data_IF_658595632296
#
_entry.id   IF_658595632296
#
_cell.length_a   1.000
_cell.length_b   1.000
_cell.length_c   1.000
_cell.angle_alpha   90.00
_cell.angle_beta   90.00
_cell.angle_gamma   90.00
#
_symmetry.space_group_name_H-M   'P 1'
#
loop_
_entity.id
_entity.type
_entity.pdbx_description
1 polymer ?
#
# COMPACT_ATOMS: atom_id res chain seq x y z
N UNK A 1 3.51 -26.46 -10.26
CA UNK A 1 4.23 -25.20 -10.53
C UNK A 1 3.73 -24.27 -11.71
N UNK A 2 3.28 -23.64 -11.56
CA UNK A 2 2.92 -22.92 -13.51
C UNK A 2 3.84 -21.58 -12.99
N UNK A 3 4.93 -21.21 -13.94
CA UNK A 3 5.55 -20.14 -14.66
C UNK A 3 5.30 -19.13 -15.34
N UNK A 4 5.30 -18.25 -15.01
CA UNK A 4 4.68 -16.46 -15.83
C UNK A 4 6.10 -16.20 -16.01
N UNK A 5 6.30 -16.65 -17.98
CA UNK A 5 7.58 -16.13 -18.66
C UNK A 5 7.18 -15.22 -19.46
N UNK A 6 7.58 -13.73 -19.00
CA UNK A 6 7.13 -12.97 -20.45
C UNK A 6 8.42 -12.74 -20.97
N UNK A 7 7.47 -13.14 -22.44
CA UNK A 7 8.80 -13.78 -23.88
C UNK A 7 9.68 -12.82 -23.60
N UNK A 8 9.85 -11.46 -23.50
CA UNK A 8 10.79 -10.09 -23.93
C UNK A 8 11.57 -9.69 -22.43
N UNK A 9 12.44 -10.97 -21.81
CA UNK A 9 13.16 -10.98 -20.61
C UNK A 9 14.40 -11.80 -20.95
N UNK A 10 15.54 -11.07 -20.57
CA UNK A 10 17.14 -12.10 -20.03
C UNK A 10 17.14 -12.37 -18.52
N UNK A 11 17.12 -13.04 -18.44
CA UNK A 11 17.46 -13.66 -17.06
C UNK A 11 19.09 -13.64 -16.37
N UNK A 12 19.34 -13.60 -15.26
CA UNK A 12 20.48 -13.86 -15.09
C UNK A 12 21.01 -16.12 -15.12
N UNK A 13 22.25 -15.75 -14.86
CA UNK A 13 22.82 -17.15 -15.01
C UNK A 13 22.19 -17.81 -13.76
N UNK A 14 21.77 -19.27 -13.63
CA UNK A 14 21.24 -20.06 -12.43
C UNK A 14 19.46 -19.33 -12.40
N UNK A 15 19.18 -18.14 -12.85
CA UNK A 15 18.05 -17.65 -11.65
C UNK A 15 16.22 -18.85 -11.84
N UNK A 16 16.53 -20.37 -12.82
CA UNK A 16 15.43 -20.40 -13.40
C UNK A 16 16.02 -22.22 -12.17
N UNK A 17 17.22 -22.26 -12.29
CA UNK A 17 17.50 -23.27 -10.69
C UNK A 17 17.22 -22.50 -9.34
N UNK A 18 17.52 -21.49 -8.93
CA UNK A 18 17.60 -20.82 -7.91
C UNK A 18 15.90 -21.11 -7.57
N UNK A 19 15.15 -20.66 -8.71
CA UNK A 19 13.35 -20.92 -8.49
C UNK A 19 13.08 -22.14 -8.66
N UNK A 20 13.61 -23.31 -9.01
CA UNK A 20 13.38 -24.90 -9.22
C UNK A 20 13.70 -25.30 -7.53
N UNK A 21 14.64 -24.85 -7.00
CA UNK A 21 15.65 -25.25 -5.53
C UNK A 21 14.76 -24.60 -4.88
N UNK A 22 13.80 -22.80 -4.62
CA UNK A 22 12.81 -22.74 -3.52
C UNK A 22 11.64 -23.49 -4.06
N UNK A 23 11.00 -24.33 -5.21
CA UNK A 23 10.13 -25.27 -5.17
C UNK A 23 9.72 -26.19 -4.57
N UNK A 24 11.32 -26.77 -4.97
CA UNK A 24 11.60 -28.10 -4.26
C UNK A 24 11.74 -28.30 -2.52
N UNK A 25 11.96 -26.83 -2.28
CA UNK A 25 12.26 -26.54 -0.71
C UNK A 25 10.79 -26.80 0.02
N UNK A 26 9.67 -26.34 -1.21
CA UNK A 26 8.12 -26.21 -0.43
C UNK A 26 7.75 -24.72 -1.10
N UNK A 27 8.56 -23.80 -1.59
CA UNK A 27 7.61 -22.56 -1.46
C UNK A 27 6.58 -22.99 -2.95
N UNK A 28 5.16 -22.27 -2.81
CA UNK A 28 3.98 -22.09 -3.24
C UNK A 28 3.87 -21.34 -3.82
N UNK A 29 4.22 -19.95 -3.74
CA UNK A 29 4.17 -18.29 -4.21
C UNK A 29 5.62 -17.93 -4.50
N UNK A 30 6.48 -17.63 -5.78
CA UNK A 30 7.44 -17.06 -5.47
C UNK A 30 7.21 -15.48 -6.43
N UNK A 31 7.82 -14.60 -5.76
CA UNK A 31 7.91 -13.10 -6.12
C UNK A 31 9.20 -12.73 -6.93
N UNK A 32 9.01 -11.91 -7.45
CA UNK A 32 10.12 -11.56 -8.67
C UNK A 32 10.08 -10.07 -8.67
N UNK A 33 10.84 -9.43 -8.61
CA UNK A 33 11.18 -7.78 -9.44
C UNK A 33 12.30 -8.14 -10.84
N UNK A 34 12.07 -7.20 -11.77
CA UNK A 34 12.87 -6.86 -12.89
C UNK A 34 12.73 -5.58 -13.08
N UNK A 35 14.09 -5.35 -14.01
CA UNK A 35 13.92 -3.31 -14.23
C UNK A 35 13.58 -3.42 -15.77
N UNK A 36 13.20 -2.49 -16.32
CA UNK A 36 12.34 -2.37 -18.05
C UNK A 36 13.36 -1.35 -18.74
N UNK A 37 14.11 -1.65 -19.82
CA UNK A 37 15.63 -1.42 -20.44
C UNK A 37 15.01 -1.07 -21.82
N UNK A 38 15.60 0.32 -22.45
CA UNK A 38 15.23 0.11 -23.95
C UNK A 38 15.71 -1.13 -24.77
N UNK A 39 14.95 -1.84 -25.56
CA UNK A 39 14.97 -3.11 -26.54
C UNK A 39 16.30 -2.66 -27.65
N UNK A 40 15.91 -1.45 -28.32
CA UNK A 40 16.44 -1.18 -28.97
C UNK A 40 18.12 -0.49 -29.10
N UNK A 41 18.64 -0.64 -27.57
CA UNK A 41 19.55 -0.34 -27.46
C UNK A 41 20.59 -1.54 -26.40
N UNK A 42 19.52 -1.95 -25.82
CA UNK A 42 20.21 -2.58 -24.85
C UNK A 42 20.40 -4.62 -25.70
N UNK A 43 19.46 -4.51 -26.51
CA UNK A 43 19.62 -6.10 -26.88
C UNK A 43 21.01 -6.30 -28.02
N UNK A 44 21.42 -5.51 -28.41
CA UNK A 44 22.29 -5.72 -29.59
C UNK A 44 23.73 -5.68 -28.25
N UNK A 45 23.68 -4.42 -27.23
CA UNK A 45 25.01 -5.03 -26.27
C UNK A 45 24.89 -5.84 -25.80
N UNK A 46 23.53 -6.55 -25.72
CA UNK A 46 23.60 -7.93 -24.48
C UNK A 46 24.11 -9.35 -24.98
N UNK A 47 24.25 -9.05 -26.39
CA UNK A 47 24.02 -9.83 -27.30
C UNK A 47 25.84 -9.94 -27.85
N UNK A 48 26.30 -8.62 -27.85
CA UNK A 48 27.66 -8.67 -28.07
C UNK A 48 28.63 -9.07 -26.86
N UNK A 49 28.38 -8.58 -26.03
CA UNK A 49 28.99 -8.86 -24.54
C UNK A 49 28.73 -10.32 -24.03
N UNK A 50 27.74 -11.02 -23.90
CA UNK A 50 27.17 -12.15 -23.14
C UNK A 50 26.68 -13.25 -23.92
N UNK A 51 26.36 -13.01 -25.51
CA UNK A 51 26.03 -14.32 -26.56
C UNK A 51 27.41 -15.12 -26.26
N UNK A 52 27.44 -15.89 -25.76
CA UNK A 52 28.40 -17.37 -26.02
C UNK A 52 28.79 -17.72 -27.24
N UNK A 53 29.45 -18.55 -27.16
CA UNK A 53 30.46 -18.98 -28.65
C UNK A 53 29.31 -19.97 -29.53
N UNK A 54 28.56 -20.57 -28.91
CA UNK A 54 27.53 -21.22 -29.59
C UNK A 54 26.44 -20.47 -30.15
N UNK A 55 26.24 -19.25 -29.96
CA UNK A 55 25.27 -18.19 -30.58
C UNK A 55 23.93 -18.56 -30.23
N UNK A 56 23.53 -18.86 -29.13
CA UNK A 56 22.13 -19.07 -28.71
C UNK A 56 21.90 -18.92 -26.77
N UNK A 57 22.64 -19.13 -26.07
CA UNK A 57 23.30 -18.94 -25.08
C UNK A 57 23.98 -17.50 -24.63
N UNK A 58 22.86 -17.02 -23.79
CA UNK A 58 23.59 -15.89 -22.93
C UNK A 58 23.80 -15.66 -21.57
N UNK A 59 25.59 -15.84 -21.67
CA UNK A 59 26.15 -16.07 -20.26
C UNK A 59 26.45 -14.48 -19.14
N UNK A 60 25.21 -14.49 -18.79
CA UNK A 60 25.50 -12.78 -18.10
C UNK A 60 24.81 -12.94 -16.40
N UNK A 61 26.20 -12.92 -15.18
CA UNK A 61 25.95 -12.66 -13.79
C UNK A 61 24.83 -11.60 -13.97
N UNK A 62 24.18 -12.05 -12.28
CA UNK A 62 23.35 -10.30 -11.96
C UNK A 62 23.73 -9.14 -12.00
N UNK A 63 24.94 -9.38 -11.56
CA UNK A 63 25.92 -7.51 -11.61
C UNK A 63 26.02 -7.35 -12.96
N UNK A 64 25.97 -8.03 -13.76
CA UNK A 64 26.56 -7.54 -14.90
C UNK A 64 25.41 -6.98 -15.41
N UNK A 65 23.88 -7.98 -15.52
CA UNK A 65 22.76 -7.37 -15.86
C UNK A 65 22.02 -6.38 -15.15
N UNK A 66 22.57 -5.76 -13.67
CA UNK A 66 21.74 -4.64 -12.97
C UNK A 66 23.38 -3.50 -13.81
N UNK A 67 24.47 -3.90 -13.86
CA UNK A 67 24.94 -2.73 -14.89
C UNK A 67 24.29 -2.46 -16.50
N UNK A 68 23.66 -3.56 -16.76
CA UNK A 68 23.07 -3.23 -17.90
C UNK A 68 22.11 -2.63 -18.01
N UNK A 69 21.38 -2.93 -16.77
CA UNK A 69 19.74 -1.73 -16.00
C UNK A 69 19.91 -0.34 -15.88
N UNK A 70 21.15 -0.02 -15.57
CA UNK A 70 21.57 1.32 -15.33
C UNK A 70 21.91 2.10 -16.41
N UNK A 71 22.77 1.58 -17.46
CA UNK A 71 23.11 2.35 -18.90
C UNK A 71 21.97 2.26 -19.50
N UNK A 72 21.24 1.41 -19.57
CA UNK A 72 19.85 0.86 -20.86
C UNK A 72 18.70 1.33 -19.88
N UNK A 73 18.41 1.71 -19.36
CA UNK A 73 16.82 1.97 -18.45
C UNK A 73 15.98 2.63 -18.89
N UNK A 74 14.91 2.49 -19.07
CA UNK A 74 13.91 2.40 -20.08
C UNK A 74 13.55 4.15 -19.17
N UNK A 75 12.89 5.06 -19.74
CA UNK A 75 12.54 6.33 -19.26
C UNK A 75 11.22 6.11 -18.87
N UNK A 76 10.42 5.09 -18.85
CA UNK A 76 9.20 4.63 -17.96
C UNK A 76 9.93 4.45 -16.64
N UNK A 77 10.89 3.88 -16.76
CA UNK A 77 11.68 3.41 -15.42
C UNK A 77 12.26 4.02 -14.57
N UNK A 78 12.69 5.33 -15.33
CA UNK A 78 12.96 6.70 -14.73
C UNK A 78 11.82 7.36 -13.67
N UNK A 79 10.62 7.33 -14.61
CA UNK A 79 9.53 8.16 -14.32
C UNK A 79 9.02 7.51 -13.00
N UNK A 80 9.53 6.25 -12.37
CA UNK A 80 8.78 5.61 -11.41
C UNK A 80 9.31 6.18 -10.18
N UNK A 81 10.78 7.07 -10.55
CA UNK A 81 11.37 7.84 -8.92
C UNK A 81 10.14 8.93 -8.31
N UNK A 82 10.73 8.51 -7.01
CA UNK A 82 9.55 9.17 -6.11
C UNK A 82 9.21 11.05 -6.57
N UNK A 83 10.52 11.32 -6.74
CA UNK A 83 10.96 13.13 -7.42
C UNK A 83 10.26 13.16 -8.69
N UNK A 84 10.13 12.26 -9.36
CA UNK A 84 9.88 12.43 -10.88
C UNK A 84 9.02 13.45 -11.34
N UNK A 85 8.90 14.59 -12.08
CA UNK A 85 7.77 15.25 -11.84
C UNK A 85 6.76 14.52 -13.55
N UNK A 86 7.09 13.08 -13.76
CA UNK A 86 6.21 12.83 -14.61
C UNK A 86 5.40 11.25 -14.01
N UNK A 87 5.29 11.17 -13.05
CA UNK A 87 5.37 10.01 -11.85
C UNK A 87 4.14 9.70 -12.89
N UNK A 88 4.08 8.11 -13.18
CA UNK A 88 3.34 7.11 -14.14
C UNK A 88 1.95 7.03 -13.47
N UNK A 89 1.32 6.84 -14.61
CA UNK A 89 -0.71 7.29 -14.37
C UNK A 89 -0.60 5.70 -13.84
N UNK A 90 -0.20 5.03 -14.47
CA UNK A 90 0.03 2.67 -13.60
C UNK A 90 1.05 3.15 -12.25
N UNK A 91 1.20 3.18 -11.69
CA UNK A 91 2.30 3.12 -10.07
C UNK A 91 2.59 1.61 -10.02
N UNK A 92 2.98 0.98 -10.51
CA UNK A 92 3.07 -0.26 -10.11
C UNK A 92 4.13 -0.70 -9.06
N UNK A 93 5.20 0.12 -9.00
CA UNK A 93 6.20 0.13 -8.25
C UNK A 93 7.09 1.83 -7.97
N UNK A 94 8.14 2.16 -6.76
CA UNK A 94 8.38 3.43 -6.80
C UNK A 94 10.03 3.12 -6.31
N UNK A 95 10.61 4.04 -7.42
CA UNK A 95 12.22 3.92 -7.09
C UNK A 95 12.84 5.22 -5.64
N UNK A 96 13.86 5.08 -5.37
CA UNK A 96 14.55 5.41 -4.14
C UNK A 96 15.86 5.66 -4.86
N UNK A 97 16.58 6.53 -5.09
CA UNK A 97 17.70 6.43 -5.88
C UNK A 97 19.10 6.32 -4.28
N UNK A 98 20.04 5.25 -4.38
CA UNK A 98 20.85 5.14 -3.17
C UNK A 98 21.88 5.63 -3.71
N UNK A 99 22.53 6.87 -3.49
CA UNK A 99 23.66 7.33 -4.40
C UNK A 99 24.53 6.73 -4.48
N UNK A 100 25.12 6.28 -5.62
CA UNK A 100 26.31 5.88 -6.37
C UNK A 100 26.24 3.91 -6.34
N UNK A 101 25.26 3.61 -5.48
CA UNK A 101 25.22 2.36 -5.44
C UNK A 101 23.88 1.30 -5.63
N UNK A 102 22.80 1.98 -5.92
CA UNK A 102 21.69 1.43 -6.59
C UNK A 102 20.35 1.92 -6.65
N UNK A 103 18.92 1.41 -6.48
CA UNK A 103 17.66 1.54 -6.11
C UNK A 103 17.19 0.57 -4.96
N UNK A 104 16.63 0.97 -4.14
CA UNK A 104 15.79 0.68 -3.23
C UNK A 104 14.35 1.02 -4.29
N UNK A 105 13.67 -0.02 -4.69
CA UNK A 105 12.52 -0.45 -5.27
C UNK A 105 11.41 -1.08 -3.91
N UNK A 106 10.05 0.06 -3.65
CA UNK A 106 8.94 -0.69 -3.39
C UNK A 106 8.16 -0.79 -4.20
N UNK A 107 7.14 -2.32 -4.41
CA UNK A 107 6.38 -2.73 -4.79
C UNK A 107 4.93 -2.65 -4.51
N UNK A 108 4.10 -1.64 -5.38
CA UNK A 108 2.74 -1.70 -4.64
C UNK A 108 2.03 -2.80 -5.70
N UNK A 109 1.68 -3.35 -6.60
CA UNK A 109 1.49 -4.61 -6.20
C UNK A 109 2.18 -5.90 -7.79
N UNK A 110 2.01 -6.68 -7.48
CA UNK A 110 2.80 -7.63 -8.30
C UNK A 110 2.17 -9.22 -8.46
N UNK A 111 2.65 -9.33 -9.80
CA UNK A 111 2.16 -10.71 -9.72
C UNK A 111 2.75 -11.63 -9.10
N UNK A 112 2.82 -12.98 -9.21
CA UNK A 112 3.60 -14.00 -8.94
C UNK A 112 4.21 -14.50 -10.32
N UNK A 113 5.62 -14.76 -9.93
CA UNK A 113 6.39 -15.46 -11.19
C UNK A 113 6.02 -16.72 -11.16
N UNK A 114 6.26 -17.47 -9.88
CA UNK A 114 5.50 -18.99 -10.09
C UNK A 114 4.84 -19.00 -8.89
N UNK A 115 4.01 -19.94 -9.25
CA UNK A 115 2.92 -20.64 -8.14
C UNK A 115 1.98 -21.87 -8.47
N UNK A 116 1.75 -22.42 -7.29
CA UNK A 116 1.25 -24.04 -7.21
C UNK A 116 -0.61 -23.26 -7.62
N UNK A 117 -1.40 -23.56 -8.34
CA UNK A 117 -2.70 -23.28 -8.70
C UNK A 117 -3.35 -24.34 -7.93
N UNK A 118 -3.26 -25.33 -6.73
CA UNK A 118 -3.73 -26.28 -5.76
C UNK A 118 -3.63 -25.47 -4.58
N UNK A 119 -2.99 -24.66 -4.43
CA UNK A 119 -2.87 -23.71 -3.21
C UNK A 119 -3.16 -22.45 -3.59
N UNK A 120 -2.99 -21.73 -4.39
CA UNK A 120 -3.06 -20.28 -4.33
C UNK A 120 -4.45 -19.92 -5.55
N UNK A 121 -5.50 -19.29 -5.29
CA UNK A 121 -6.44 -18.99 -5.96
C UNK A 121 -6.06 -17.37 -6.58
N UNK A 122 -6.11 -16.91 -7.93
CA UNK A 122 -6.23 -16.03 -8.13
C UNK A 122 -7.58 -15.01 -8.03
N UNK A 123 -7.48 -13.45 -8.25
CA UNK A 123 -8.34 -12.97 -8.19
C UNK A 123 -8.65 -12.59 -10.01
N UNK A 124 -9.73 -11.85 -10.73
CA UNK A 124 -9.86 -11.47 -11.82
C UNK A 124 -8.72 -10.66 -12.50
N UNK A 125 -7.83 -9.91 -11.52
CA UNK A 125 -6.77 -9.17 -12.12
C UNK A 125 -5.04 -10.38 -11.49
N UNK A 126 -5.33 -11.83 -11.89
CA UNK A 126 -4.57 -12.80 -11.88
C UNK A 126 -3.57 -12.61 -10.70
N UNK A 127 -3.84 -11.41 -9.58
CA UNK A 127 -3.15 -11.62 -7.92
C UNK A 127 -4.05 -12.94 -7.22
N UNK A 128 -2.88 -12.95 -6.16
CA UNK A 128 -3.77 -14.02 -4.84
C UNK A 128 -4.76 -13.39 -4.31
N UNK A 129 -6.23 -14.03 -4.57
CA UNK A 129 -7.55 -13.25 -4.04
C UNK A 129 -8.03 -13.81 -2.58
N UNK A 130 -6.60 -14.32 -1.82
CA UNK A 130 -6.48 -14.76 -0.45
C UNK A 130 -4.73 -14.68 0.32
N UNK A 131 -4.84 -14.07 1.25
CA UNK A 131 -4.01 -14.17 2.34
C UNK A 131 -2.94 -15.04 2.32
N UNK A 132 -1.55 -15.28 1.66
CA UNK A 132 -0.76 -16.47 1.22
C UNK A 132 0.14 -16.49 2.83
N UNK A 133 0.21 -18.10 2.56
CA UNK A 133 0.84 -18.45 4.33
C UNK A 133 2.25 -17.69 3.68
N UNK A 134 3.26 -16.98 4.39
CA UNK A 134 4.38 -16.91 4.90
C UNK A 134 5.46 -17.94 4.51
N UNK A 135 5.18 -19.49 5.28
CA UNK A 135 6.23 -20.47 5.28
C UNK A 135 6.19 -20.75 3.27
N UNK A 136 4.78 -20.93 3.00
CA UNK A 136 5.01 -21.83 1.61
C UNK A 136 5.17 -20.14 0.76
N UNK A 137 5.34 -18.83 1.43
CA UNK A 137 5.69 -17.96 0.13
C UNK A 137 7.52 -17.37 0.44
N UNK A 138 7.35 -16.99 -1.05
CA UNK A 138 8.89 -16.25 -1.43
C UNK A 138 9.04 -14.90 -1.79
N UNK A 139 10.00 -13.93 -1.65
CA UNK A 139 10.46 -13.09 -2.33
C UNK A 139 11.21 -12.65 -2.56
N UNK A 140 11.55 -12.80 -3.49
CA UNK A 140 13.13 -12.87 -4.01
C UNK A 140 13.50 -10.98 -4.32
N UNK A 141 14.14 -10.67 -3.47
CA UNK A 141 14.19 -8.80 -2.56
C UNK A 141 15.89 -8.46 -2.92
N UNK A 142 16.61 -9.46 -3.17
CA UNK A 142 18.00 -8.62 -3.50
C UNK A 142 18.38 -9.01 -4.85
N UNK A 143 19.14 -8.35 -5.95
CA UNK A 143 19.34 -8.48 -7.24
C UNK A 143 20.41 -9.23 -7.17
N UNK A 144 21.53 -9.79 -6.06
CA UNK A 144 22.60 -10.73 -6.18
C UNK A 144 21.90 -12.27 -6.40
N UNK A 145 20.30 -12.77 -5.86
CA UNK A 145 19.89 -13.70 -5.84
C UNK A 145 19.10 -14.13 -6.95
N UNK A 146 18.36 -13.17 -7.63
CA UNK A 146 17.76 -13.36 -9.55
C UNK A 146 17.89 -12.16 -9.69
N UNK A 147 18.04 -11.91 -11.00
CA UNK A 147 18.17 -10.02 -11.83
C UNK A 147 17.52 -10.34 -13.24
N UNK A 148 16.65 -10.17 -13.67
CA UNK A 148 16.44 -10.04 -15.11
C UNK A 148 16.11 -8.62 -15.52
N UNK A 149 16.25 -8.59 -16.52
CA UNK A 149 15.56 -7.37 -17.62
C UNK A 149 14.67 -7.35 -18.51
N UNK A 150 14.02 -6.73 -18.85
CA UNK A 150 12.05 -6.50 -19.37
C UNK A 150 12.55 -5.60 -20.43
N UNK A 151 12.91 -5.86 -21.46
CA UNK A 151 13.19 -5.93 -22.79
C UNK A 151 11.45 -4.75 -23.00
N UNK A 152 11.39 -3.52 -23.98
CA UNK A 152 10.89 -2.69 -24.08
C UNK A 152 10.99 -1.71 -25.11
N UNK A 153 10.41 -1.58 -26.17
CA UNK A 153 10.74 -0.45 -27.64
C UNK A 153 10.62 0.84 -26.60
N UNK A 154 11.16 1.76 -26.93
CA UNK A 154 11.56 3.42 -26.50
C UNK A 154 10.32 3.86 -26.16
N UNK A 155 9.19 3.96 -27.05
CA UNK A 155 7.98 4.67 -27.02
C UNK A 155 7.01 3.47 -26.37
N UNK A 156 7.42 2.62 -25.72
CA UNK A 156 6.08 1.63 -25.32
C UNK A 156 5.39 2.31 -23.88
N UNK A 157 4.39 2.21 -24.01
CA UNK A 157 3.68 2.69 -22.81
C UNK A 157 4.07 4.88 -23.11
N UNK A 158 3.99 5.41 -23.84
CA UNK A 158 4.48 6.77 -23.57
C UNK A 158 3.51 7.48 -22.73
N UNK A 159 2.46 6.73 -23.21
CA UNK A 159 1.31 7.79 -22.69
C UNK A 159 0.76 7.93 -21.34
N UNK A 160 1.41 6.47 -20.52
CA UNK A 160 1.55 7.06 -19.10
C UNK A 160 2.45 7.95 -18.71
N UNK A 161 3.59 8.69 -18.98
CA UNK A 161 4.48 9.62 -18.41
C UNK A 161 4.55 10.73 -19.19
N UNK A 162 3.87 10.76 -20.47
CA UNK A 162 4.43 12.08 -20.89
C UNK A 162 3.44 13.59 -20.28
N UNK A 163 2.43 12.78 -19.33
CA UNK A 163 1.61 13.93 -18.60
C UNK A 163 2.43 14.21 -17.75
N UNK A 164 2.64 15.65 -17.12
CA UNK A 164 3.56 16.18 -16.12
C UNK A 164 2.19 15.80 -14.84
N UNK A 165 3.05 15.17 -14.07
CA UNK A 165 2.30 14.66 -12.53
C UNK A 165 3.50 14.41 -11.65
N UNK A 166 3.00 14.82 -10.21
CA UNK A 166 4.28 14.37 -9.18
C UNK A 166 3.32 12.81 -8.59
N UNK A 167 3.76 12.08 -7.59
CA UNK A 167 3.43 11.08 -6.79
C UNK A 167 2.11 11.59 -5.98
N UNK A 168 1.67 11.18 -5.77
CA UNK A 168 -0.07 11.80 -5.35
C UNK A 168 -0.46 11.04 -4.43
N UNK A 169 -0.67 10.71 -3.35
CA UNK A 169 -1.20 9.81 -2.56
C UNK A 169 -2.92 9.38 -2.71
N UNK A 170 -3.70 9.73 -2.82
CA UNK A 170 -4.90 9.54 -3.44
C UNK A 170 -5.14 9.13 -4.62
N UNK A 171 -4.23 9.79 -5.75
CA UNK A 171 -4.05 8.82 -6.86
C UNK A 171 -3.86 7.87 -6.97
N UNK A 172 -2.31 7.54 -6.05
CA UNK A 172 -1.79 6.10 -6.28
C UNK A 172 -2.89 4.86 -5.32
N UNK A 173 -3.36 5.67 -4.12
CA UNK A 173 -3.93 4.83 -3.54
C UNK A 173 -5.51 4.42 -4.10
N UNK A 174 -5.84 5.04 -5.02
CA UNK A 174 -7.20 5.15 -5.48
C UNK A 174 -6.97 4.10 -6.89
N UNK A 175 -5.89 4.29 -8.02
CA UNK A 175 -5.29 3.18 -8.58
C UNK A 175 -5.11 2.07 -7.90
N UNK A 176 -4.19 1.77 -6.75
CA UNK A 176 -4.36 0.37 -6.47
C UNK A 176 -5.22 -0.14 -5.48
N UNK A 177 -6.55 0.43 -4.78
CA UNK A 177 -7.33 -0.65 -5.15
C UNK A 177 -8.17 -1.08 -5.83
N UNK A 178 -7.91 -0.75 -7.39
CA UNK A 178 -8.33 -1.48 -8.71
C UNK A 178 -7.72 -2.90 -8.77
N UNK A 179 -6.71 -3.11 -7.86
CA UNK A 179 -5.38 -4.57 -7.77
C UNK A 179 -5.71 -4.66 -6.91
N UNK A 180 -6.83 -4.67 -5.92
CA UNK A 180 -6.29 -5.25 -4.31
C UNK A 180 -6.16 -6.37 -4.36
N UNK A 181 -5.52 -6.94 -3.27
CA UNK A 181 -4.76 -8.11 -3.20
C UNK A 181 -3.84 -8.16 -1.70
N UNK A 182 -4.28 -9.05 -0.85
CA UNK A 182 -3.46 -9.33 0.65
C UNK A 182 -2.13 -9.65 0.08
N UNK A 183 -1.53 -9.95 -1.57
CA UNK A 183 -0.05 -10.53 -1.22
C UNK A 183 0.51 -8.78 -1.55
N UNK A 184 -0.33 -7.99 -1.96
CA UNK A 184 0.10 -6.51 -1.99
C UNK A 184 0.94 -5.76 -1.00
N UNK A 185 -0.44 -6.33 0.14
CA UNK A 185 0.06 -5.34 1.64
C UNK A 185 1.86 -6.12 2.28
N UNK A 186 1.83 -7.56 1.79
CA UNK A 186 2.89 -7.95 2.08
C UNK A 186 4.32 -7.52 0.97
N UNK A 187 4.12 -7.51 -0.35
CA UNK A 187 4.79 -7.25 -1.24
C UNK A 187 5.02 -5.90 -1.28
N UNK A 188 4.53 -4.80 -0.66
CA UNK A 188 4.48 -3.29 -0.78
C UNK A 188 5.17 -2.84 1.23
N UNK A 189 5.37 -4.06 1.33
CA UNK A 189 6.36 -3.52 2.94
C UNK A 189 7.35 -4.07 2.68
N UNK A 190 8.00 -4.91 1.69
CA UNK A 190 9.31 -5.40 1.00
C UNK A 190 10.28 -4.24 0.52
N UNK A 191 11.41 -4.27 0.60
CA UNK A 191 12.57 -3.38 -0.34
C UNK A 191 13.06 -4.29 -0.82
N UNK A 192 12.55 -4.13 -2.43
CA UNK A 192 13.87 -4.69 -3.52
C UNK A 192 15.18 -3.88 -3.71
N UNK A 193 15.99 -4.47 -3.32
CA UNK A 193 17.39 -4.04 -3.08
C UNK A 193 17.68 -4.60 -4.65
N UNK A 194 18.17 -3.29 -5.56
CA UNK A 194 19.27 -3.40 -7.03
C UNK A 194 20.19 -2.37 -6.63
N UNK A 195 21.22 -3.27 -6.93
CA UNK A 195 22.73 -2.74 -6.60
C UNK A 195 23.41 -2.97 -7.16
N UNK A 196 24.82 -2.15 -7.67
CA UNK A 196 25.50 -1.98 -8.41
C UNK A 196 27.13 -2.74 -8.07
N UNK A 197 27.17 -3.09 -7.01
CA UNK A 197 27.99 -3.72 -6.23
C UNK A 197 27.59 -3.54 -4.44
N UNK A 198 28.81 -3.62 -3.56
CA UNK A 198 28.67 -3.79 -2.29
C UNK A 198 28.14 -2.44 -1.45
N UNK A 199 26.64 -2.90 -0.96
CA UNK A 199 25.91 -2.34 -0.16
C UNK A 199 26.02 -1.50 1.42
N UNK A 200 26.69 0.18 1.15
CA UNK A 200 26.72 0.32 2.72
C UNK A 200 25.61 0.79 3.00
N UNK A 201 25.43 0.12 4.41
CA UNK A 201 24.31 0.00 5.38
C UNK A 201 23.76 1.08 5.62
N UNK A 202 24.88 1.93 6.12
CA UNK A 202 23.79 3.12 6.22
C UNK A 202 23.07 4.33 5.28
N UNK A 203 24.11 4.11 3.96
CA UNK A 203 23.02 4.91 3.09
C UNK A 203 21.64 4.55 2.51
N UNK A 204 21.78 2.72 2.34
CA UNK A 204 20.38 2.05 2.41
C UNK A 204 19.59 1.94 3.22
N UNK A 205 19.56 2.22 4.81
CA UNK A 205 18.88 2.09 5.56
C UNK A 205 18.34 3.34 5.97
N UNK A 206 19.10 4.77 5.44
CA UNK A 206 18.67 5.83 5.58
C UNK A 206 17.90 5.83 4.18
N UNK A 207 17.66 5.13 2.92
CA UNK A 207 16.59 5.56 1.56
C UNK A 207 15.51 4.52 2.44
N UNK A 208 15.67 3.22 2.78
CA UNK A 208 14.73 2.59 3.34
C UNK A 208 13.54 2.97 4.13
N UNK A 209 14.32 3.92 5.15
CA UNK A 209 13.69 4.77 6.08
C UNK A 209 12.75 5.90 5.59
N UNK A 210 12.99 6.47 4.62
CA UNK A 210 12.69 7.46 3.80
C UNK A 210 11.53 6.60 2.92
N UNK A 211 11.58 5.65 2.55
CA UNK A 211 10.87 4.85 1.73
C UNK A 211 9.57 4.38 2.39
N UNK A 212 9.61 4.32 3.95
CA UNK A 212 8.53 3.75 4.90
C UNK A 212 7.82 4.58 5.16
N UNK A 213 8.38 6.10 5.41
CA UNK A 213 7.49 7.32 5.50
C UNK A 213 6.57 7.28 4.65
N UNK A 214 6.74 7.08 3.14
CA UNK A 214 5.84 7.48 1.96
C UNK A 214 4.87 6.13 1.67
N UNK A 215 5.46 5.05 1.87
CA UNK A 215 4.29 4.35 1.85
C UNK A 215 3.33 4.16 2.67
N UNK A 216 3.70 4.30 3.77
CA UNK A 216 2.94 4.25 5.28
C UNK A 216 1.96 5.28 4.46
N UNK A 217 1.78 6.71 3.43
CA UNK A 217 1.00 7.65 3.55
C UNK A 217 0.17 7.28 2.08
N UNK A 218 0.95 6.49 1.15
CA UNK A 218 0.35 5.34 0.14
C UNK A 218 -0.84 4.37 1.00
N UNK A 219 -0.11 3.99 1.66
CA UNK A 219 -1.08 2.56 2.33
C UNK A 219 -2.37 3.23 3.11
N UNK A 220 -1.93 4.75 3.84
CA UNK A 220 -2.80 5.07 4.44
C UNK A 220 -4.01 5.67 3.81
N UNK A 221 -3.50 6.33 2.52
CA UNK A 221 -4.68 7.15 1.68
C UNK A 221 -5.55 5.68 0.88
N UNK A 222 -5.01 4.66 -0.33
CA UNK A 222 -5.83 3.47 -0.29
C UNK A 222 -6.96 3.19 0.96
N UNK A 223 -6.35 2.71 2.59
CA UNK A 223 -7.24 2.45 3.19
C UNK A 223 -8.68 3.46 3.64
N UNK A 224 -8.20 4.43 3.57
CA UNK A 224 -9.68 5.63 3.88
C UNK A 224 -10.37 5.67 2.53
N UNK A 225 -9.46 5.50 1.57
CA UNK A 225 -10.52 5.78 -0.08
C UNK A 225 -11.37 4.59 -0.17
N UNK A 226 -10.86 3.30 0.47
CA UNK A 226 -11.84 2.04 0.86
C UNK A 226 -12.54 1.95 1.51
N UNK A 227 -12.55 2.69 3.13
CA UNK A 227 -13.82 3.12 4.15
C UNK A 227 -14.54 3.98 3.49
N UNK A 228 -14.20 5.13 2.44
CA UNK A 228 -15.28 6.02 1.81
C UNK A 228 -15.87 5.04 0.95
N UNK A 229 -15.77 4.08 0.18
CA UNK A 229 -16.22 3.86 -1.23
C UNK A 229 -17.53 2.75 -0.56
N UNK A 230 -16.87 2.35 0.52
CA UNK A 230 -17.46 1.55 1.49
C UNK A 230 -19.30 2.23 2.12
N UNK A 231 -18.57 3.51 2.50
CA UNK A 231 -20.13 4.06 2.76
C UNK A 231 -21.47 4.58 1.91
N UNK A 232 -22.14 4.24 2.18
CA UNK A 232 -23.28 4.49 1.30
C UNK A 232 -23.54 6.30 0.57
N UNK A 233 -23.53 6.64 -0.41
CA UNK A 233 -23.44 7.88 -1.04
C UNK A 233 -24.29 8.96 -0.80
N UNK A 234 -25.93 8.19 -0.55
CA UNK A 234 -27.28 8.87 -0.04
C UNK A 234 -27.10 9.73 1.56
N UNK A 235 -26.79 8.71 2.25
CA UNK A 235 -26.83 9.24 3.76
C UNK A 235 -25.50 9.49 4.52
N UNK A 236 -24.28 9.45 3.71
CA UNK A 236 -22.71 10.41 3.85
C UNK A 236 -22.11 10.40 3.41
N UNK A 237 -22.96 11.43 2.68
CA UNK A 237 -22.04 12.43 1.73
C UNK A 237 -20.80 13.22 2.74
N UNK A 238 -21.41 14.20 3.43
CA UNK A 238 -20.79 14.95 4.03
C UNK A 238 -19.71 14.40 5.31
N UNK A 239 -19.87 12.87 5.37
CA UNK A 239 -18.96 12.11 6.16
C UNK A 239 -17.83 11.85 5.57
N UNK A 240 -18.32 11.70 4.19
CA UNK A 240 -16.80 11.24 3.20
C UNK A 240 -16.30 12.58 3.36
N UNK A 241 -16.52 13.60 2.70
CA UNK A 241 -16.03 14.93 2.73
C UNK A 241 -15.25 15.44 4.19
N UNK A 242 -15.43 15.04 5.32
CA UNK A 242 -14.87 14.88 5.82
C UNK A 242 -13.45 14.61 5.95
N UNK A 243 -14.03 12.86 5.93
CA UNK A 243 -12.95 12.14 6.19
C UNK A 243 -11.57 12.38 4.50
N UNK A 244 -12.48 12.82 3.38
CA UNK A 244 -11.52 13.21 2.44
C UNK A 244 -10.54 14.28 2.81
N UNK A 245 -11.26 15.22 3.48
CA UNK A 245 -9.80 16.01 3.80
C UNK A 245 -9.21 16.03 4.73
N UNK A 246 -9.24 15.01 5.46
CA UNK A 246 -8.49 14.32 6.30
C UNK A 246 -7.46 13.76 5.97
N UNK A 247 -7.36 12.26 4.42
CA UNK A 247 -6.78 12.03 3.85
C UNK A 247 -5.51 12.44 3.72
N UNK A 248 -5.30 14.18 3.66
CA UNK A 248 -4.76 14.90 2.93
C UNK A 248 -3.01 14.75 4.15
N UNK A 249 -4.01 14.72 5.49
CA UNK A 249 -3.15 14.20 6.57
C UNK A 249 -2.35 12.86 7.24
N UNK A 250 -1.25 12.55 7.50
CA UNK A 250 -0.22 11.23 7.47
C UNK A 250 -0.44 10.59 8.68
N UNK A 251 -1.47 10.93 9.51
CA UNK A 251 -1.83 10.16 10.93
C UNK A 251 -2.83 9.65 10.86
N UNK A 252 -3.80 9.88 9.84
CA UNK A 252 -4.80 8.89 9.51
C UNK A 252 -4.65 7.58 9.09
N UNK A 253 -3.23 7.58 8.19
CA UNK A 253 -2.56 6.45 7.51
C UNK A 253 -2.03 5.53 8.48
N UNK A 254 -1.82 5.92 9.92
CA UNK A 254 -1.73 5.25 11.47
C UNK A 254 -2.95 3.96 11.28
N UNK A 255 -3.68 3.94 10.67
CA UNK A 255 -4.61 3.33 11.34
C UNK A 255 -4.67 1.80 10.81
N UNK A 256 -3.74 2.19 9.44
CA UNK A 256 -3.29 0.37 8.64
C UNK A 256 -2.70 -0.10 8.84
N UNK A 257 -1.91 0.17 9.94
CA UNK A 257 -0.88 -0.41 10.81
C UNK A 257 -0.67 -1.08 11.47
N UNK A 258 -1.83 -0.61 12.01
CA UNK A 258 -3.08 -1.86 13.39
C UNK A 258 -3.33 -3.44 12.64
N UNK A 259 -2.88 -4.16 13.19
CA UNK A 259 -2.91 -5.58 12.80
C UNK A 259 -4.11 -5.95 13.33
N UNK A 260 -4.70 -5.58 15.08
CA UNK A 260 -5.94 -6.02 15.08
C UNK A 260 -6.79 -5.53 14.71
N UNK A 261 -8.06 -6.18 15.00
CA UNK A 261 -9.46 -5.91 14.89
C UNK A 261 -9.67 -4.01 14.56
N UNK A 262 -10.30 -2.69 14.07
CA UNK A 262 -11.23 -1.57 14.32
C UNK A 262 -11.83 -2.26 13.95
N UNK A 263 -13.04 -0.94 15.04
CA UNK A 263 -14.43 -0.31 14.32
C UNK A 263 -14.46 0.95 14.17
N UNK A 264 -14.66 1.25 13.20
CA UNK A 264 -14.88 2.88 12.82
C UNK A 264 -16.21 3.92 12.90
N UNK A 265 -16.35 4.53 14.52
CA UNK A 265 -17.75 5.40 14.52
C UNK A 265 -18.16 6.49 13.42
N UNK A 266 -18.35 6.27 12.58
CA UNK A 266 -18.75 6.80 11.53
C UNK A 266 -19.99 8.01 11.69
N UNK A 267 -20.28 9.47 12.40
CA UNK A 267 -21.41 10.29 12.27
C UNK A 267 -22.31 9.94 11.31
N UNK A 268 -23.85 10.01 11.43
CA UNK A 268 -24.39 10.28 10.28
C UNK A 268 -24.46 12.08 9.64
N UNK A 269 -24.56 11.91 8.38
CA UNK A 269 -24.54 13.22 7.34
C UNK A 269 -25.09 14.55 7.85
N UNK A 270 -26.26 14.70 8.47
CA UNK A 270 -26.84 15.44 9.43
C UNK A 270 -26.02 15.91 10.73
N UNK A 271 -25.80 14.90 11.33
CA UNK A 271 -25.03 15.39 12.44
C UNK A 271 -23.75 16.26 12.54
N UNK A 272 -22.83 14.86 11.40
CA UNK A 272 -21.79 16.16 10.55
C UNK A 272 -21.93 17.68 10.14
N UNK A 273 -22.87 18.05 9.40
CA UNK A 273 -23.63 19.15 9.38
C UNK A 273 -23.27 19.86 10.76
N UNK A 274 -24.43 19.56 11.24
CA UNK A 274 -24.52 20.62 12.62
C UNK A 274 -23.29 20.55 13.58
N UNK A 275 -22.84 19.84 13.11
CA UNK A 275 -21.20 19.80 14.06
C UNK A 275 -20.28 20.59 13.21
N UNK A 276 -20.38 20.81 11.98
CA UNK A 276 -19.41 22.01 11.02
C UNK A 276 -19.81 22.99 11.35
N UNK A 277 -21.55 23.61 11.82
CA UNK A 277 -21.86 24.64 11.33
C UNK A 277 -21.64 25.63 13.15
N UNK A 278 -21.65 24.53 13.99
CA UNK A 278 -21.73 25.22 15.55
C UNK A 278 -19.76 24.64 16.13
N UNK A 279 -18.82 24.09 15.38
CA UNK A 279 -17.72 24.33 16.09
C UNK A 279 -16.67 23.55 15.63
N UNK A 280 -16.92 22.76 13.87
CA UNK A 280 -16.59 22.39 13.54
C UNK A 280 -15.22 22.33 12.01
N UNK A 281 -16.03 24.18 11.67
CA UNK A 281 -15.09 24.95 10.84
C UNK A 281 -14.13 25.45 11.35
N UNK A 282 -13.59 25.18 12.24
CA UNK A 282 -12.23 25.77 12.85
C UNK A 282 -11.04 24.44 12.44
N UNK A 283 -11.51 22.79 12.58
CA UNK A 283 -10.84 22.11 11.91
C UNK A 283 -10.51 22.20 10.20
N UNK A 284 -11.40 23.00 9.27
CA UNK A 284 -11.61 22.81 7.93
C UNK A 284 -10.71 23.83 7.61
N UNK A 285 -9.66 24.64 8.08
CA UNK A 285 -8.94 25.89 8.16
C UNK A 285 -7.95 25.24 8.10
N UNK A 286 -7.22 25.77 6.79
CA UNK A 286 -5.72 25.64 6.85
C UNK A 286 -5.05 25.78 7.78
N UNK A 287 -4.21 24.60 8.04
CA UNK A 287 -2.98 24.61 9.50
C UNK A 287 -3.79 23.94 10.68
N UNK A 288 -5.08 23.45 10.88
CA UNK A 288 -6.14 22.66 11.59
C UNK A 288 -5.86 21.39 11.48
N UNK A 289 -4.80 20.75 10.68
CA UNK A 289 -4.40 19.19 10.21
C UNK A 289 -4.42 18.40 11.25
N UNK A 290 -3.79 18.40 11.84
CA UNK A 290 -3.15 17.82 12.73
C UNK A 290 -4.67 17.80 13.66
N UNK A 291 -5.48 18.87 14.16
CA UNK A 291 -6.76 18.94 14.86
C UNK A 291 -8.10 18.08 14.55
N UNK A 292 -7.61 18.03 12.93
CA UNK A 292 -8.81 17.28 12.12
C UNK A 292 -8.38 15.64 12.19
N UNK A 293 -6.97 15.34 12.14
CA UNK A 293 -6.96 13.92 12.22
C UNK A 293 -7.18 12.98 13.69
N UNK A 294 -6.45 14.19 14.45
CA UNK A 294 -6.95 13.85 16.00
C UNK A 294 -8.35 13.89 16.37
N UNK A 295 -8.91 14.24 15.55
CA UNK A 295 -10.97 14.13 15.54
C UNK A 295 -10.92 12.86 15.40
N UNK A 296 -10.46 12.52 14.30
CA UNK A 296 -11.17 11.09 13.46
C UNK A 296 -10.50 10.33 13.94
N UNK A 297 -9.34 9.92 14.56
CA UNK A 297 -8.42 8.73 15.28
C UNK A 297 -9.30 8.60 16.72
N UNK A 298 -10.36 9.44 17.28
CA UNK A 298 -11.33 9.60 18.40
C UNK A 298 -12.09 8.58 17.68
N UNK A 299 -12.52 8.59 16.76
CA UNK A 299 -13.67 7.47 16.07
C UNK A 299 -13.37 6.20 15.79
N UNK A 300 -11.73 5.75 15.90
CA UNK A 300 -11.34 4.44 15.52
C UNK A 300 -11.70 3.78 16.94
N UNK A 301 -12.05 2.90 17.50
CA UNK A 301 -12.20 1.79 18.12
C UNK A 301 -10.68 0.89 17.68
N UNK A 302 -10.02 0.33 18.85
CA UNK A 302 -9.49 -0.49 19.26
C UNK A 302 -10.19 -1.77 18.81
N UNK A 303 -10.12 -2.59 18.25
CA UNK A 303 -10.87 -4.17 18.00
C UNK A 303 -12.05 -4.12 17.72
N UNK A 304 -12.56 -5.00 17.80
CA UNK A 304 -14.28 -5.14 17.57
C UNK A 304 -15.48 -4.85 18.74
N UNK A 305 -16.33 -4.42 18.16
CA UNK A 305 -17.77 -3.44 18.95
C UNK A 305 -18.60 -4.85 18.75
N UNK A 306 -18.53 -5.53 19.32
CA UNK A 306 -19.97 -6.70 19.31
C UNK A 306 -20.90 -6.01 19.74
N UNK A 307 -22.00 -6.10 19.36
CA UNK A 307 -23.42 -5.10 19.79
C UNK A 307 -24.37 -6.24 19.94
N UNK A 308 -23.90 -7.57 19.81
CA UNK A 308 -24.20 -8.80 20.26
C UNK A 308 -24.59 -9.00 21.72
N UNK A 309 -23.99 -8.88 22.40
CA UNK A 309 -23.10 -8.89 23.86
C UNK A 309 -24.12 -7.76 24.23
N UNK A 310 -25.21 -7.65 25.07
CA UNK A 310 -25.81 -6.93 25.63
C UNK A 310 -24.88 -6.06 27.06
N UNK A 311 -24.05 -6.08 27.13
CA UNK A 311 -23.21 -5.62 28.09
C UNK A 311 -22.39 -4.10 27.88
N UNK A 312 -22.27 -3.37 28.77
CA UNK A 312 -21.64 -2.05 29.41
C UNK A 312 -19.93 -2.30 29.08
N UNK A 313 -19.17 -1.40 28.25
CA UNK A 313 -18.11 -2.56 27.97
C UNK A 313 -17.37 -0.36 27.53
N UNK A 314 -16.08 -0.22 27.86
CA UNK A 314 -15.16 0.52 27.75
C UNK A 314 -13.84 0.05 26.68
N UNK A 315 -14.15 1.11 25.64
CA UNK A 315 -12.93 1.16 24.32
C UNK A 315 -12.02 1.67 24.79
N UNK A 316 -10.58 1.72 24.28
CA UNK A 316 -9.76 2.93 23.90
C UNK A 316 -9.58 3.18 21.94
N UNK A 317 -9.65 4.57 21.70
CA UNK A 317 -9.57 4.79 20.89
C UNK A 317 -8.12 4.58 20.15
N UNK A 318 -7.78 4.98 18.49
CA UNK A 318 -6.55 4.84 18.49
C UNK A 318 -5.19 6.17 18.98
N UNK A 319 -6.53 7.43 19.37
CA UNK A 319 -5.99 8.32 19.98
C UNK A 319 -5.65 8.36 20.88
N UNK A 320 -6.17 7.03 21.85
CA UNK A 320 -5.59 6.38 23.22
C UNK A 320 -6.97 7.11 24.39
N UNK A 321 -7.89 7.70 23.67
CA UNK A 321 -9.13 8.21 24.60
C UNK A 321 -9.91 7.11 25.04
N UNK A 322 -10.35 7.28 25.63
CA UNK A 322 -11.76 6.36 26.56
C UNK A 322 -13.44 6.63 25.66
N UNK A 323 -13.97 5.70 25.08
CA UNK A 323 -15.10 5.58 24.72
C UNK A 323 -16.20 4.29 25.58
N UNK A 324 -17.52 4.95 25.89
CA UNK A 324 -18.37 3.90 26.52
C UNK A 324 -19.50 3.05 26.02
N UNK A 325 -19.29 2.12 25.79
CA UNK A 325 -20.49 1.09 25.15
C UNK A 325 -21.63 1.01 26.78
N UNK A 326 -22.83 1.03 26.43
CA UNK A 326 -23.51 1.13 27.45
C UNK A 326 -25.40 1.15 26.72
N UNK A 327 -26.00 0.72 27.28
CA UNK A 327 -27.42 0.17 26.70
C UNK A 327 -28.85 0.38 27.05
N UNK A 328 -29.27 0.70 26.57
CA UNK A 328 -30.83 1.94 26.86
C UNK A 328 -32.10 1.23 26.12
N UNK A 329 -32.83 0.38 26.89
CA UNK A 329 -34.21 -0.24 26.00
C UNK A 329 -33.59 -1.21 25.31
N UNK A 330 -32.74 -1.60 25.05
CA UNK A 330 -32.07 -2.61 24.43
C UNK A 330 -31.99 -1.65 22.64
N UNK A 331 -31.35 -0.65 22.54
CA UNK A 331 -30.28 0.32 22.10
C UNK A 331 -29.30 0.38 22.45
N UNK A 332 -28.21 0.16 21.77
CA UNK A 332 -26.68 0.48 22.15
C UNK A 332 -26.48 2.13 21.84
N UNK A 333 -25.39 2.70 22.92
CA UNK A 333 -25.18 4.31 22.93
C UNK A 333 -23.66 3.97 22.84
N UNK A 334 -23.09 5.05 22.73
CA UNK A 334 -21.30 5.04 22.85
C UNK A 334 -21.61 6.70 23.10
N UNK A 335 -20.91 6.94 24.19
CA UNK A 335 -21.12 8.00 24.99
C UNK A 335 -22.08 8.61 25.11
N UNK A 336 -23.00 7.80 25.57
CA UNK A 336 -24.52 7.97 25.80
C UNK A 336 -25.49 8.75 24.51
N UNK A 337 -24.50 8.21 23.23
CA UNK A 337 -25.39 8.37 22.04
C UNK A 337 -25.62 6.74 21.28
N UNK A 338 -27.02 7.40 20.77
CA UNK A 338 -27.48 6.05 20.04
C UNK A 338 -26.82 5.58 18.94
N UNK A 339 -26.22 4.52 18.50
CA UNK A 339 -25.68 3.58 17.50
C UNK A 339 -26.72 2.59 17.00
N UNK A 340 -26.76 2.93 15.33
CA UNK A 340 -27.56 2.26 14.77
C UNK A 340 -27.34 1.23 14.46
N UNK A 341 -28.35 -0.39 14.74
CA UNK A 341 -27.66 -1.55 15.26
C UNK A 341 -27.39 -2.19 13.95
N UNK A 342 -27.38 -1.88 12.65
CA UNK A 342 -26.98 -2.15 11.65
C UNK A 342 -25.70 -1.62 10.91
N UNK A 343 -24.87 -2.60 11.21
CA UNK A 343 -23.05 -2.54 10.85
C UNK A 343 -23.05 -2.43 9.56
N UNK A 344 -22.39 -1.24 8.88
CA UNK A 344 -21.85 -1.46 7.92
C UNK A 344 -21.02 -2.47 7.62
N UNK A 345 -20.85 -2.76 7.10
CA UNK A 345 -20.28 -4.23 6.42
C UNK A 345 -18.87 -3.81 5.75
N UNK A 346 -18.00 -3.20 6.35
CA UNK A 346 -16.52 -2.97 5.32
C UNK A 346 -16.23 -4.46 5.00
N UNK A 347 -17.27 -5.75 4.70
CA UNK A 347 -16.51 -6.88 4.33
C UNK A 347 -16.87 -7.13 2.69
N UNK A 348 -17.99 -6.44 2.43
CA UNK A 348 -18.74 -6.92 1.06
C UNK A 348 -18.13 -6.58 0.10
N UNK A 349 -17.58 -5.80 -0.31
CA UNK A 349 -16.75 -5.24 -1.50
C UNK A 349 -14.85 -5.95 -0.74
N UNK A 350 -14.51 -6.59 0.46
CA UNK A 350 -13.57 -6.38 1.02
C UNK A 350 -12.98 -8.39 1.12
N UNK A 351 -12.45 -8.59 -0.18
CA UNK A 351 -12.24 -9.96 0.06
C UNK A 351 -11.24 -10.78 0.96
N UNK A 352 -10.26 -9.89 1.82
CA UNK A 352 -9.47 -10.57 2.53
C UNK A 352 -9.29 -9.69 3.63
N UNK A 353 -9.71 -8.91 3.95
CA UNK A 353 -9.37 -8.09 5.15
C UNK A 353 -10.73 -8.13 6.10
N UNK A 354 -9.94 -9.59 7.33
CA UNK A 354 -10.92 -9.85 8.01
C UNK A 354 -11.00 -9.50 9.31
N UNK A 355 -12.07 -9.13 9.52
CA UNK A 355 -11.94 -8.28 11.19
C UNK A 355 -11.99 -6.78 11.50
N UNK A 356 -12.15 -5.85 10.41
CA UNK A 356 -12.71 -4.56 10.03
C UNK A 356 -14.28 -4.33 9.62
N UNK A 357 -15.06 -3.55 10.46
CA UNK A 357 -16.39 -3.15 10.32
C UNK A 357 -16.37 -1.52 10.94
N UNK A 358 -17.38 -1.11 10.53
CA UNK A 358 -17.60 -0.18 10.49
C UNK A 358 -19.10 0.03 11.37
N UNK A 359 -19.44 0.96 12.64
CA UNK A 359 -21.09 0.99 13.29
C UNK A 359 -20.89 2.47 12.37
N UNK A 360 -22.18 2.76 11.93
CA UNK A 360 -23.02 4.26 12.37
C UNK A 360 -23.31 4.65 13.22
N UNK A 361 -23.30 5.87 13.72
CA UNK A 361 -24.05 6.38 14.63
C UNK A 361 -24.19 7.90 14.76
N UNK A 362 -25.83 8.01 15.44
CA UNK A 362 -26.75 9.06 14.97
C UNK A 362 -25.75 9.78 16.42
N UNK A 363 -25.17 10.72 16.01
CA UNK A 363 -25.29 12.15 16.96
C UNK A 363 -23.84 11.67 17.78
N UNK A 364 -22.67 11.02 17.45
CA UNK A 364 -21.23 10.58 18.33
C UNK A 364 -20.70 12.01 17.59
N UNK A 365 -21.18 12.78 17.53
CA UNK A 365 -20.09 14.37 17.89
C UNK A 365 -18.51 14.13 18.95
N UNK A 366 -17.48 14.36 18.04
CA UNK A 366 -16.47 14.94 18.84
C UNK A 366 -16.40 15.39 20.68
N UNK A 367 -16.35 15.00 21.52
CA UNK A 367 -16.32 15.71 22.66
C UNK A 367 -14.90 17.11 22.53
N UNK A 368 -15.62 18.14 22.08
CA UNK A 368 -14.32 19.22 22.10
C UNK A 368 -14.06 19.90 23.14
N UNK A 369 -12.92 19.13 23.23
CA UNK A 369 -11.70 19.83 24.09
C UNK A 369 -11.68 20.95 23.86
N UNK A 370 -12.34 21.89 24.31
CA UNK A 370 -11.96 23.07 24.02
C UNK A 370 -10.14 24.10 23.94
N UNK A 371 -9.77 23.45 25.06
CA UNK A 371 -7.71 23.50 24.65
C UNK A 371 -6.95 22.26 24.28
N UNK A 372 -7.46 21.67 22.85
CA UNK A 372 -6.72 20.88 22.40
C UNK A 372 -5.84 20.92 20.90
N UNK A 373 -5.94 22.57 20.87
CA UNK A 373 -5.38 23.30 20.10
C UNK A 373 -3.69 23.37 19.91
N UNK A 374 -3.26 23.80 21.19
CA UNK A 374 -1.76 24.48 21.28
C UNK A 374 -1.34 23.30 22.12
N UNK A 375 -1.78 22.21 22.28
CA UNK A 375 -0.73 20.69 22.58
C UNK A 375 0.30 20.53 22.23
N UNK A 376 1.80 20.95 22.58
CA UNK A 376 2.88 20.93 21.63
C UNK A 376 3.03 19.08 22.01
N UNK A 377 3.23 18.91 20.64
CA UNK A 377 3.39 17.79 20.23
C UNK A 377 3.46 16.90 21.27
N UNK A 378 3.11 15.66 21.59
CA UNK A 378 3.76 14.26 22.25
C UNK A 378 4.85 13.53 21.36
N UNK A 379 5.78 13.48 21.90
CA UNK A 379 7.49 13.16 20.74
C UNK A 379 6.92 11.41 20.91
N UNK A 380 6.34 11.26 19.83
CA UNK A 380 6.72 9.59 19.23
C UNK A 380 7.97 9.06 19.50
N UNK A 381 7.96 7.83 20.01
CA UNK A 381 9.14 7.44 19.83
C UNK A 381 9.00 6.53 18.28
#
# INVERSE_FOLDING_TARGET
>A
MILFVPPDVTWSNGAFRHVADLATSGKKAIFITYMRVVSETCVPEVRERYLARDGVTIDVSSRQLVEMAFQYIHPLTLTYLRESPNFPIHPEFILWRVPGEGYVMRVLVREMFAYDPRVVLLNEQALPAHELDPELTHFITDSDDLFALSFAPLMKDVDWFTSPQKLDAVTIGSWWLRYDSPANDTVSALYYRIHLGERTPELWRRIERQSDIVMSRLIGAREILRVMRAMPQDRMAMARRVVAAALVQTRVAQLVHYKDPVTIIVPSGAEMVRWLFDNGARYLKSGAENGLANLLLDHVIVGTVDLTVQEDRTFTTMRGNSRQLSWQRGVPHIDGVPLQTRPVLLEQDWGYLVGRHALMAEGVLPRVQPDAIDDPQPRLI
#
